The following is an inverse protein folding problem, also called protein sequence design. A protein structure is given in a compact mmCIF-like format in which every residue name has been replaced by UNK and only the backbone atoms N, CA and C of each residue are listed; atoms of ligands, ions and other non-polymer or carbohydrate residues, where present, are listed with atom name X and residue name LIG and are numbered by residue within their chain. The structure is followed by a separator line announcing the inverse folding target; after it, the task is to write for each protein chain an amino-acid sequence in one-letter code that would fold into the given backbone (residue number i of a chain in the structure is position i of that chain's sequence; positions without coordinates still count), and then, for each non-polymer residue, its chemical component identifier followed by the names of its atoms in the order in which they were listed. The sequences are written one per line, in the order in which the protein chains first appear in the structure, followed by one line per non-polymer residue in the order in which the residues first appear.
data_IF_229550619999
#
_entry.id   IF_229550619999
#
_cell.length_a   1.000
_cell.length_b   1.000
_cell.length_c   1.000
_cell.angle_alpha   90.00
_cell.angle_beta   90.00
_cell.angle_gamma   90.00
#
_symmetry.space_group_name_H-M   'P 1'
#
loop_
_entity.id
_entity.type
_entity.pdbx_description
1 polymer ?
#
# COMPACT_ATOMS: atom_id res chain seq x y z
N UNK A 1 11.20 17.86 8.41
CA UNK A 1 11.48 16.50 7.94
C UNK A 1 10.33 16.46 6.29
N UNK A 2 9.34 17.07 5.94
CA UNK A 2 8.65 16.98 4.95
C UNK A 2 8.81 17.90 4.20
N UNK A 3 8.72 19.09 4.82
CA UNK A 3 9.15 20.65 4.72
C UNK A 3 10.56 20.46 4.06
N UNK A 4 11.65 20.38 4.58
CA UNK A 4 12.94 19.88 3.81
C UNK A 4 12.99 19.03 2.52
N UNK A 5 12.37 18.29 2.56
CA UNK A 5 11.77 17.14 1.19
C UNK A 5 11.21 17.92 -0.05
N UNK A 6 10.11 19.16 0.45
CA UNK A 6 9.46 19.77 -0.36
C UNK A 6 10.21 20.81 -0.87
N UNK A 7 10.76 21.38 -0.47
CA UNK A 7 11.70 22.39 -0.89
C UNK A 7 13.17 21.75 -1.69
N UNK A 8 13.34 20.68 -2.01
CA UNK A 8 14.50 20.23 -2.78
C UNK A 8 13.59 20.57 -4.54
N UNK A 9 12.58 20.74 -4.71
CA UNK A 9 11.82 20.89 -5.93
C UNK A 9 11.38 19.59 -6.51
N UNK A 10 11.64 18.49 -5.42
CA UNK A 10 11.11 17.30 -5.91
C UNK A 10 9.29 17.23 -5.33
N UNK A 11 8.44 17.13 -5.89
CA UNK A 11 7.20 17.18 -5.99
C UNK A 11 6.73 15.75 -6.29
N UNK A 12 6.77 14.54 -5.22
CA UNK A 12 5.80 13.53 -6.13
C UNK A 12 5.44 12.95 -4.73
N UNK A 13 4.29 13.36 -3.45
CA UNK A 13 4.10 13.13 -2.36
C UNK A 13 2.99 12.25 -2.72
N UNK A 14 1.92 12.84 -3.37
CA UNK A 14 0.39 12.47 -3.93
C UNK A 14 0.51 11.76 -5.22
N UNK A 15 1.31 11.75 -6.05
CA UNK A 15 1.69 11.12 -7.30
C UNK A 15 0.13 11.13 -7.88
N UNK A 16 0.20 12.57 -8.20
CA UNK A 16 -1.18 13.15 -8.80
C UNK A 16 -0.99 13.01 -10.48
N UNK A 17 0.14 12.44 -11.25
CA UNK A 17 0.37 12.47 -12.36
C UNK A 17 -0.32 10.80 -12.91
N UNK A 18 -1.21 10.35 -12.15
CA UNK A 18 -1.24 8.59 -12.85
C UNK A 18 -2.91 9.24 -13.26
N UNK A 19 -3.57 9.42 -14.21
CA UNK A 19 -4.30 9.50 -14.72
C UNK A 19 -4.85 7.90 -14.97
N UNK A 20 -6.59 8.56 -14.48
CA UNK A 20 -7.57 7.22 -14.11
C UNK A 20 -8.64 7.11 -15.08
N UNK A 21 -9.84 7.07 -15.59
CA UNK A 21 -10.77 7.23 -16.05
C UNK A 21 -12.08 8.37 -15.24
N UNK A 22 -12.55 8.96 -16.29
CA UNK A 22 -13.50 9.98 -15.98
C UNK A 22 -12.47 11.32 -15.00
N UNK A 23 -11.09 11.13 -15.11
CA UNK A 23 -10.61 12.42 -14.62
C UNK A 23 -10.34 12.48 -13.38
N UNK A 24 -10.25 11.11 -12.49
CA UNK A 24 -9.37 10.77 -11.21
C UNK A 24 -7.60 10.44 -11.81
N UNK A 25 -7.28 10.23 -10.18
CA UNK A 25 -5.84 9.98 -10.28
C UNK A 25 -5.63 9.00 -9.40
N UNK A 26 -4.89 8.32 -9.40
CA UNK A 26 -4.29 7.33 -8.69
C UNK A 26 -3.16 7.83 -7.52
N UNK A 27 -3.31 7.47 -6.45
CA UNK A 27 -2.32 8.16 -5.21
C UNK A 27 -1.82 6.98 -4.74
N UNK A 28 -0.40 7.09 -5.79
CA UNK A 28 0.31 5.67 -4.88
C UNK A 28 1.59 5.96 -3.84
N UNK A 29 2.15 5.01 -3.44
CA UNK A 29 2.81 5.32 -2.27
C UNK A 29 4.41 5.32 -3.08
N UNK A 30 5.10 6.59 -2.67
CA UNK A 30 6.74 6.48 -3.25
C UNK A 30 7.53 7.65 -2.28
N UNK A 31 8.63 7.33 -1.62
CA UNK A 31 9.44 7.99 -1.44
C UNK A 31 9.47 8.29 0.18
N UNK A 32 9.93 8.86 1.03
CA UNK A 32 10.04 8.80 2.22
C UNK A 32 9.00 9.71 2.77
N UNK A 33 8.05 10.18 2.40
CA UNK A 33 6.28 10.63 2.85
C UNK A 33 5.40 10.24 1.69
N UNK A 34 4.54 9.48 1.52
CA UNK A 34 3.18 9.57 0.96
C UNK A 34 1.66 9.01 2.09
N UNK A 35 0.75 9.03 1.40
CA UNK A 35 -0.65 8.75 1.77
C UNK A 35 -0.45 7.25 2.37
N UNK A 36 0.29 6.38 2.57
CA UNK A 36 0.70 5.11 3.24
C UNK A 36 0.95 5.43 5.15
N UNK A 37 0.54 5.14 5.81
CA UNK A 37 0.45 5.43 7.22
C UNK A 37 1.64 4.32 7.48
N UNK A 38 2.45 4.06 7.26
CA UNK A 38 3.63 2.92 6.73
C UNK A 38 4.24 2.45 8.51
N UNK A 39 3.27 1.32 8.78
CA UNK A 39 3.94 1.02 10.13
C UNK A 39 2.81 0.74 10.95
N UNK A 40 1.65 1.20 10.52
CA UNK A 40 0.53 1.61 12.08
C UNK A 40 -0.77 0.99 11.59
N UNK A 41 -0.61 -0.29 11.27
CA UNK A 41 -1.51 -1.44 11.17
C UNK A 41 -1.42 -2.66 11.59
N UNK A 42 -0.26 -2.96 12.25
CA UNK A 42 0.41 -4.44 12.62
C UNK A 42 -1.00 -4.88 13.26
N UNK A 43 -1.79 -3.81 14.73
CA UNK A 43 -2.49 -4.80 15.49
C UNK A 43 -3.85 -5.31 14.42
N UNK A 44 -4.19 -4.46 13.12
CA UNK A 44 -5.74 -4.62 12.53
C UNK A 44 -5.74 -6.23 12.52
N UNK A 45 -5.11 -6.75 11.58
CA UNK A 45 -5.43 -8.17 11.28
C UNK A 45 -6.40 -8.86 12.81
N UNK A 46 -5.14 -8.89 14.31
CA UNK A 46 -5.84 -9.90 15.28
C UNK A 46 -6.34 -8.61 16.03
N UNK A 47 -7.35 -7.70 16.01
CA UNK A 47 -7.76 -6.72 16.42
C UNK A 47 -8.78 -6.97 16.73
N UNK A 48 -10.17 -6.49 17.47
CA UNK A 48 -11.49 -6.35 18.10
C UNK A 48 -11.56 -5.12 17.20
N UNK A 49 -12.98 -5.29 16.97
CA UNK A 49 -13.60 -4.06 16.30
C UNK A 49 -13.20 -2.38 16.60
N UNK A 50 -13.43 -2.89 18.28
CA UNK A 50 -12.83 -0.98 18.63
C UNK A 50 -11.24 -1.02 18.38
N UNK A 51 -10.60 -1.93 18.31
CA UNK A 51 -9.05 -1.76 17.83
C UNK A 51 -9.13 -1.65 16.43
N UNK A 52 -9.47 -1.65 15.12
CA UNK A 52 -9.89 -2.08 13.78
C UNK A 52 -10.04 -0.32 13.57
N UNK A 53 -11.34 -0.15 14.28
CA UNK A 53 -12.36 1.11 13.89
C UNK A 53 -11.08 2.44 14.31
N UNK A 54 -10.25 1.97 15.24
CA UNK A 54 -9.29 3.39 16.13
C UNK A 54 -8.47 3.20 14.81
N UNK A 55 -7.72 2.47 14.20
CA UNK A 55 -6.91 2.02 13.14
C UNK A 55 -7.61 2.80 11.86
N UNK A 56 -8.44 2.47 11.49
CA UNK A 56 -9.22 3.28 10.34
C UNK A 56 -8.97 4.60 10.49
N UNK A 57 -9.83 5.32 11.53
CA UNK A 57 -9.51 6.80 11.80
C UNK A 57 -8.50 7.31 11.72
N UNK A 58 -7.04 6.54 12.56
CA UNK A 58 -5.86 7.15 12.98
C UNK A 58 -5.60 7.24 11.14
N UNK A 59 -5.84 6.37 10.35
CA UNK A 59 -5.10 6.55 8.67
C UNK A 59 -5.94 7.08 8.20
N UNK A 60 -7.50 7.56 8.39
CA UNK A 60 -8.04 8.61 7.75
C UNK A 60 -7.18 9.84 7.61
N UNK A 61 -6.91 9.61 9.37
CA UNK A 61 -6.87 11.29 9.84
C UNK A 61 -5.55 11.51 9.24
N UNK A 62 -4.38 10.97 9.11
CA UNK A 62 -3.13 10.95 8.55
C UNK A 62 -3.07 11.40 7.19
N UNK A 63 -4.00 10.51 6.37
CA UNK A 63 -4.45 11.25 5.13
C UNK A 63 -4.84 12.45 4.55
N UNK A 64 -5.82 12.59 5.14
CA UNK A 64 -6.38 13.79 5.28
C UNK A 64 -5.93 15.19 5.77
N UNK A 65 -4.87 14.61 7.34
CA UNK A 65 -4.38 15.90 7.41
C UNK A 65 -2.50 15.90 6.45
N UNK A 66 -2.59 14.95 5.79
CA UNK A 66 -0.82 15.26 5.11
C UNK A 66 -2.00 15.85 3.58
N UNK A 67 -3.22 16.14 2.96
CA UNK A 67 -3.61 16.43 2.20
C UNK A 67 -3.75 17.98 2.47
N UNK A 68 -4.33 18.19 3.37
CA UNK A 68 -5.09 19.85 4.07
C UNK A 68 -3.61 20.54 4.47
N UNK A 69 -2.30 19.44 4.88
CA UNK A 69 -1.43 20.30 5.03
C UNK A 69 -0.80 20.53 3.99
N UNK A 70 -0.39 20.01 2.45
CA UNK A 70 0.33 20.30 1.22
C UNK A 70 -0.56 21.20 0.91
N UNK A 71 -1.93 21.55 1.28
CA UNK A 71 -2.85 22.43 0.35
C UNK A 71 -2.93 23.64 0.97
N UNK A 72 -2.29 23.80 2.41
CA UNK A 72 -3.45 24.91 3.18
C UNK A 72 -1.58 25.51 3.74
N UNK A 73 -0.93 25.18 4.48
CA UNK A 73 0.06 24.84 4.90
C UNK A 73 1.08 26.19 4.34
N UNK A 74 1.25 27.30 5.27
CA UNK A 74 2.04 28.59 4.98
C UNK A 74 4.05 28.39 4.64
N UNK A 75 4.14 27.06 5.09
CA UNK A 75 5.26 26.77 5.31
C UNK A 75 5.75 26.23 3.81
N UNK A 76 4.70 25.05 3.15
CA UNK A 76 4.28 24.44 2.08
C UNK A 76 4.67 25.15 1.06
N UNK A 77 5.75 25.23 -0.29
CA UNK A 77 6.17 25.80 -1.34
C UNK A 77 4.53 26.01 -2.09
N UNK A 78 4.66 27.50 -2.57
CA UNK A 78 3.22 27.78 -3.45
C UNK A 78 2.77 26.49 -4.22
N UNK A 79 4.18 26.27 -5.12
CA UNK A 79 3.48 25.46 -6.37
C UNK A 79 3.13 24.19 -5.90
N UNK A 80 3.48 23.47 -4.44
CA UNK A 80 2.99 22.26 -4.52
C UNK A 80 1.48 22.78 -3.94
N UNK A 81 1.57 23.75 -3.29
CA UNK A 81 0.21 24.04 -2.76
C UNK A 81 -1.08 24.34 -4.12
N UNK A 82 -0.81 25.19 -5.34
CA UNK A 82 -1.39 25.33 -6.33
C UNK A 82 -1.53 23.98 -6.78
N UNK A 83 -0.83 23.17 -7.08
CA UNK A 83 -0.68 21.39 -7.41
C UNK A 83 -2.13 20.64 -6.91
N UNK A 84 -1.84 20.80 -5.24
CA UNK A 84 -3.10 19.79 -4.81
C UNK A 84 -4.01 20.50 -4.88
N UNK A 85 -4.16 22.00 -4.83
CA UNK A 85 -5.79 22.16 -5.03
C UNK A 85 -6.46 22.33 -5.75
N UNK A 86 -5.98 21.69 -6.89
CA UNK A 86 -6.44 21.42 -8.39
C UNK A 86 -7.37 20.01 -8.15
N UNK A 87 -7.13 19.33 -7.08
CA UNK A 87 -8.04 18.27 -6.82
C UNK A 87 -8.67 18.23 -5.77
N UNK A 88 -9.55 16.93 -5.87
CA UNK A 88 -10.76 16.95 -4.43
C UNK A 88 -11.26 15.57 -4.62
N UNK A 89 -11.86 15.59 -3.43
CA UNK A 89 -12.56 14.08 -3.33
C UNK A 89 -13.92 13.94 -4.40
N UNK A 90 -13.49 12.54 -5.05
CA UNK A 90 -14.45 11.74 -6.54
C UNK A 90 -16.08 12.06 -5.27
N UNK A 91 -16.56 13.00 -6.49
CA UNK A 91 -18.20 13.55 -6.26
C UNK A 91 -19.06 12.58 -6.07
N UNK A 92 -18.85 11.24 -7.17
CA UNK A 92 -19.24 10.60 -7.46
C UNK A 92 -19.45 9.05 -6.54
N UNK A 93 -18.35 9.39 -6.01
CA UNK A 93 -18.13 7.34 -5.19
C UNK A 93 -18.47 8.01 -3.76
N UNK A 94 -18.50 6.90 -2.94
CA UNK A 94 -18.65 6.94 -1.40
C UNK A 94 -19.35 7.94 -1.15
N UNK A 95 -20.87 8.25 -1.26
CA UNK A 95 -21.47 9.60 -1.35
C UNK A 95 -21.82 9.64 0.03
N UNK A 96 -21.99 8.00 0.51
CA UNK A 96 -22.52 8.13 1.74
C UNK A 96 -21.50 7.57 3.25
N UNK A 97 -20.08 8.22 2.65
CA UNK A 97 -19.24 8.70 3.69
C UNK A 97 -18.27 9.54 3.39
N UNK A 98 -18.78 10.96 3.25
CA UNK A 98 -18.09 12.07 2.53
C UNK A 98 -17.33 11.84 1.51
N UNK A 99 -17.65 11.28 0.71
CA UNK A 99 -16.75 10.96 -0.85
C UNK A 99 -15.54 10.51 -0.24
N UNK A 100 -15.18 9.95 0.91
CA UNK A 100 -14.20 8.72 1.50
C UNK A 100 -14.26 7.24 1.02
N UNK A 101 -12.90 6.83 0.76
CA UNK A 101 -12.84 5.18 0.65
C UNK A 101 -13.50 4.98 1.89
N UNK A 102 -14.49 3.86 1.88
CA UNK A 102 -14.51 2.67 2.95
C UNK A 102 -13.44 1.87 3.10
N UNK A 103 -12.94 1.40 2.53
CA UNK A 103 -11.58 0.36 2.88
C UNK A 103 -10.64 0.76 3.17
N UNK A 104 -9.52 0.50 4.11
CA UNK A 104 -8.32 0.46 4.43
C UNK A 104 -7.36 -0.13 3.72
N UNK A 105 -6.73 0.06 3.32
CA UNK A 105 -5.14 -0.68 2.58
C UNK A 105 -5.15 -1.47 3.70
N UNK A 106 -5.20 -2.42 3.92
CA UNK A 106 -4.10 -3.22 5.19
C UNK A 106 -3.28 -3.99 4.48
N UNK A 107 -1.84 -3.58 4.26
CA UNK A 107 -1.09 -4.60 4.05
C UNK A 107 -0.05 -5.82 5.23
N UNK A 108 0.64 -5.99 4.90
CA UNK A 108 1.21 -7.69 6.02
C UNK A 108 -0.01 -8.42 6.90
N UNK A 109 -1.11 -8.93 5.97
CA UNK A 109 -2.04 -9.41 7.12
C UNK A 109 -2.17 -10.62 6.78
N UNK A 110 -2.99 -11.58 7.64
CA UNK A 110 -3.15 -13.41 7.51
C UNK A 110 -2.57 -13.90 6.62
N UNK A 111 -1.77 -14.39 6.97
CA UNK A 111 -1.07 -15.78 5.51
C UNK A 111 -2.24 -17.08 5.82
N UNK A 112 -3.14 -17.17 4.49
CA UNK A 112 -3.32 -18.60 4.54
C UNK A 112 -2.47 -19.91 4.86
N UNK A 113 -2.48 -20.52 5.55
CA UNK A 113 -2.38 -22.12 6.34
C UNK A 113 -2.70 -23.16 5.29
N UNK A 114 -1.14 -23.12 4.13
CA UNK A 114 -1.09 -24.26 2.98
C UNK A 114 -0.43 -25.33 3.15
N UNK A 115 -0.97 -26.23 2.27
CA UNK A 115 0.57 -27.12 1.98
C UNK A 115 1.93 -26.58 1.33
N UNK A 116 1.85 -25.76 0.66
CA UNK A 116 2.94 -25.17 -0.43
C UNK A 116 2.44 -23.11 -0.75
N UNK A 117 3.63 -22.83 -0.30
CA UNK A 117 3.76 -21.77 -0.42
C UNK A 117 4.83 -21.52 -1.13
N UNK A 118 4.38 -20.03 -2.35
CA UNK A 118 4.86 -19.68 -3.40
C UNK A 118 6.34 -18.83 -2.78
N UNK A 119 7.22 -19.14 -3.17
CA UNK A 119 8.20 -18.51 -2.81
C UNK A 119 9.17 -17.69 -4.10
N UNK A 120 9.96 -16.62 -3.67
CA UNK A 120 11.48 -16.07 -4.43
C UNK A 120 11.45 -17.29 -5.48
N UNK A 121 11.68 -18.49 -4.90
CA UNK A 121 12.73 -19.58 -5.76
C UNK A 121 11.59 -20.38 -6.83
N UNK A 122 10.42 -20.05 -6.76
CA UNK A 122 9.04 -20.37 -7.71
C UNK A 122 9.36 -19.03 -8.37
N UNK A 123 9.21 -17.75 -8.34
CA UNK A 123 9.12 -16.66 -9.14
C UNK A 123 10.04 -16.88 -10.06
N UNK A 124 11.73 -17.30 -9.60
CA UNK A 124 12.83 -17.45 -10.39
C UNK A 124 13.18 -18.90 -10.91
N UNK A 125 11.93 -19.76 -10.98
CA UNK A 125 12.23 -20.87 -11.90
C UNK A 125 13.01 -21.58 -11.44
N UNK A 126 13.56 -21.91 -10.07
CA UNK A 126 14.39 -22.54 -9.26
C UNK A 126 13.89 -23.99 -8.79
N UNK A 127 12.45 -23.31 -8.89
CA UNK A 127 11.27 -24.38 -8.02
C UNK A 127 10.08 -24.07 -8.97
N UNK A 128 10.09 -25.29 -9.87
CA UNK A 128 8.65 -25.44 -10.54
C UNK A 128 7.50 -26.37 -9.99
N UNK A 129 6.75 -25.76 -9.66
CA UNK A 129 5.59 -26.40 -9.23
C UNK A 129 4.45 -27.38 -10.25
N UNK A 130 4.49 -28.54 -9.77
CA UNK A 130 4.26 -29.69 -10.41
C UNK A 130 2.74 -29.81 -10.84
N UNK A 131 1.52 -28.94 -9.75
CA UNK A 131 0.27 -28.95 -9.73
C UNK A 131 0.08 -27.56 -9.84
N UNK A 132 0.93 -26.84 -11.13
CA UNK A 132 0.46 -25.29 -11.92
C UNK A 132 -1.54 -25.45 -12.55
N UNK A 133 -1.96 -24.38 -11.61
CA UNK A 133 -3.68 -24.26 -12.38
C UNK A 133 -3.24 -22.76 -12.89
N UNK A 134 -2.45 -21.75 -13.01
CA UNK A 134 -2.38 -20.78 -13.93
C UNK A 134 -1.04 -20.29 -14.38
N UNK A 135 -0.65 -18.74 -14.69
CA UNK A 135 0.56 -18.52 -14.82
C UNK A 135 0.72 -16.99 -14.34
N UNK A 136 1.79 -16.92 -13.93
CA UNK A 136 2.39 -15.63 -13.17
C UNK A 136 3.90 -14.98 -14.26
N UNK A 137 3.84 -13.40 -14.33
CA UNK A 137 4.89 -13.05 -14.56
C UNK A 137 5.08 -11.66 -13.85
N UNK A 138 4.62 -11.71 -13.17
CA UNK A 138 4.39 -10.37 -12.22
C UNK A 138 5.95 -10.19 -11.67
N UNK A 139 6.66 -9.03 -11.06
CA UNK A 139 7.34 -8.87 -10.49
C UNK A 139 7.10 -9.31 -9.36
N UNK A 140 8.35 -9.40 -8.13
CA UNK A 140 8.34 -9.76 -6.89
C UNK A 140 8.12 -8.18 -6.15
N UNK A 141 7.43 -7.75 -5.98
CA UNK A 141 6.95 -6.52 -5.14
C UNK A 141 6.17 -6.62 -3.59
N UNK A 142 6.89 -5.59 -3.28
CA UNK A 142 6.66 -5.38 -1.81
C UNK A 142 6.91 -4.31 -1.68
N UNK A 143 6.17 -3.60 -0.10
CA UNK A 143 6.32 -2.10 -0.22
C UNK A 143 6.76 -2.08 1.43
N UNK A 144 7.13 -0.83 1.92
CA UNK A 144 7.80 -0.78 3.49
C UNK A 144 6.76 -1.09 3.89
N UNK A 145 7.24 -1.97 5.29
CA UNK A 145 6.47 -2.06 6.61
C UNK A 145 6.88 -1.28 7.72
N UNK A 146 8.17 -0.82 7.50
CA UNK A 146 8.24 0.38 8.80
C UNK A 146 8.58 1.11 8.36
N UNK A 147 8.32 2.28 9.21
CA UNK A 147 8.82 3.94 8.95
C UNK A 147 9.84 4.52 10.37
N UNK A 148 10.60 4.64 10.46
CA UNK A 148 11.12 5.29 11.44
C UNK A 148 12.04 6.46 10.92
N UNK A 149 12.71 6.78 12.52
CA UNK A 149 13.13 8.13 12.99
C UNK A 149 15.23 7.69 13.24
N UNK A 150 16.05 7.54 12.41
CA UNK A 150 17.38 6.79 12.69
C UNK A 150 18.24 7.98 13.50
N UNK A 151 19.38 7.35 14.37
CA UNK A 151 20.32 8.21 15.32
C UNK A 151 20.33 9.55 14.83
N UNK A 152 20.28 9.68 13.79
CA UNK A 152 21.11 11.12 12.61
C UNK A 152 19.62 12.03 12.68
N UNK A 153 18.54 11.56 12.77
CA UNK A 153 17.21 12.57 12.72
C UNK A 153 16.85 11.81 11.07
N UNK A 154 17.02 11.05 10.28
CA UNK A 154 16.83 10.94 8.92
C UNK A 154 15.53 10.09 9.30
N UNK A 155 14.40 10.18 8.35
CA UNK A 155 13.72 8.91 8.19
C UNK A 155 13.91 7.99 7.11
N UNK A 156 13.92 6.83 7.61
CA UNK A 156 13.77 5.92 6.71
C UNK A 156 12.34 4.72 6.60
N UNK A 157 12.68 4.18 5.91
CA UNK A 157 11.77 3.62 5.38
C UNK A 157 12.25 1.99 5.18
N UNK A 158 11.83 0.84 5.68
CA UNK A 158 12.00 -0.40 5.56
C UNK A 158 11.39 -1.48 4.89
N UNK A 159 11.46 -2.81 4.51
CA UNK A 159 10.65 -3.82 4.41
C UNK A 159 10.46 -3.65 2.60
N UNK A 160 11.26 -2.64 1.86
CA UNK A 160 10.79 -2.53 0.60
C UNK A 160 11.64 -3.70 -0.55
N UNK A 161 10.90 -4.81 -1.55
CA UNK A 161 11.67 -5.68 -1.91
C UNK A 161 11.20 -5.90 -3.49
N UNK A 162 11.89 -4.71 -4.48
CA UNK A 162 11.50 -5.11 -5.94
C UNK A 162 12.48 -5.76 -6.74
N UNK A 163 12.13 -7.07 -6.82
CA UNK A 163 12.82 -7.81 -8.02
C UNK A 163 12.09 -7.87 -9.50
N UNK A 164 12.73 -7.38 -10.49
CA UNK A 164 11.95 -7.70 -11.82
C UNK A 164 12.71 -8.64 -12.74
N UNK A 165 12.22 -8.75 -14.00
CA UNK A 165 12.92 -9.83 -14.96
C UNK A 165 12.65 -10.69 -15.00
N UNK A 166 11.42 -11.65 -14.27
CA UNK A 166 11.36 -13.18 -14.44
C UNK A 166 10.04 -13.55 -15.67
N UNK A 167 10.85 -14.74 -15.91
CA UNK A 167 9.91 -15.47 -16.96
C UNK A 167 8.91 -16.09 -16.35
N UNK A 168 7.77 -16.20 -17.08
CA UNK A 168 6.24 -17.01 -16.62
C UNK A 168 6.58 -18.13 -15.89
N UNK A 169 6.07 -18.63 -14.66
CA UNK A 169 5.93 -19.36 -13.41
C UNK A 169 4.68 -19.56 -13.18
N UNK A 170 4.85 -21.44 -13.19
CA UNK A 170 3.57 -21.34 -12.87
C UNK A 170 2.75 -21.26 -11.25
N UNK A 171 1.59 -21.11 -11.39
CA UNK A 171 1.27 -20.87 -9.83
C UNK A 171 0.84 -22.12 -9.35
N UNK A 172 0.85 -22.96 -8.01
CA UNK A 172 0.83 -23.97 -7.30
C UNK A 172 -0.53 -24.24 -7.00
N UNK A 173 -1.59 -25.07 -7.52
CA UNK A 173 -2.72 -25.28 -6.64
C UNK A 173 -2.76 -25.48 -5.33
N UNK A 174 -1.99 -25.90 -4.66
CA UNK A 174 -2.00 -25.99 -3.53
C UNK A 174 -1.68 -24.71 -2.50
N UNK A 175 -1.23 -23.85 -3.25
CA UNK A 175 -0.95 -22.53 -2.66
C UNK A 175 -1.87 -21.66 -2.68
N UNK A 176 -3.64 -21.80 -3.81
CA UNK A 176 -4.71 -21.19 -3.62
C UNK A 176 -5.78 -21.80 -2.31
N UNK A 177 -5.33 -22.89 -2.46
CA UNK A 177 -5.87 -23.75 -1.17
C UNK A 177 -5.48 -24.12 0.51
N UNK A 178 -6.20 -24.07 1.56
CA UNK A 178 -5.96 -24.25 2.79
C UNK A 178 -5.62 -25.77 3.27
N UNK A 179 -4.75 -25.59 4.16
CA UNK A 179 -5.13 -27.16 4.57
C UNK A 179 -6.42 -27.92 4.77
N UNK A 180 -6.58 -29.00 4.68
CA UNK A 180 -7.81 -29.67 4.77
C UNK A 180 -8.30 -29.47 6.29
N UNK A 181 -6.85 -29.60 7.15
CA UNK A 181 -7.45 -29.04 9.26
C UNK A 181 -7.98 -27.88 9.00
N UNK A 182 -7.67 -26.87 7.92
CA UNK A 182 -7.95 -25.43 8.28
C UNK A 182 -9.21 -25.15 7.96
N UNK A 183 -9.66 -25.78 6.79
CA UNK A 183 -10.96 -25.47 6.18
C UNK A 183 -11.09 -26.67 4.49
N UNK A 184 -11.90 -26.99 4.68
CA UNK A 184 -12.11 -28.31 3.66
C UNK A 184 -12.81 -27.30 2.48
N UNK A 185 -13.74 -26.40 2.60
CA UNK A 185 -14.60 -26.04 1.40
C UNK A 185 -14.60 -24.88 0.73
N UNK A 186 -12.63 -24.09 1.10
CA UNK A 186 -12.65 -22.79 1.04
C UNK A 186 -11.36 -22.52 -0.04
N UNK A 187 -11.44 -22.17 -1.26
CA UNK A 187 -10.65 -21.05 -2.08
C UNK A 187 -10.17 -19.78 -2.30
N UNK A 188 -8.79 -19.78 -2.24
CA UNK A 188 -8.54 -18.41 -1.82
C UNK A 188 -7.67 -17.91 -2.98
#
# INVERSE_FOLDING_TARGET
LLLRYLNTGVFDVLKLSTPLPNGKTDTNNKGGFATDNIGMNYDYPDGDYVTREAIIQEHEDYQKGLMWFLANDSRVPKSVQDEVNQWGLPKDEFVDNGHWSHQLYIREARRMVSDYVMTQHNCQRYEISKDGVGMAAYSMDSHHVQRYVDSSGHVRNEGDVQLGGFSPYPIAYRSIIPKISECTNLLV
#
